data_IF_799411365412
#
_entry.id   IF_799411365412
#
_cell.length_a   1.000
_cell.length_b   1.000
_cell.length_c   1.000
_cell.angle_alpha   90.00
_cell.angle_beta   90.00
_cell.angle_gamma   90.00
#
_symmetry.space_group_name_H-M   'P 1'
#
loop_
_entity.id
_entity.type
_entity.pdbx_description
1 polymer ?
#
# COMPACT_ATOMS: atom_id res chain seq x y z
N UNK A 1 10.20 -27.03 17.77
CA UNK A 1 11.01 -28.02 16.93
C UNK A 1 11.35 -26.97 16.15
N UNK A 2 12.49 -26.21 15.83
CA UNK A 2 13.04 -25.27 15.19
C UNK A 2 13.16 -26.00 13.84
N UNK A 3 11.99 -24.98 12.96
CA UNK A 3 12.71 -25.52 11.01
C UNK A 3 14.01 -25.23 10.78
N UNK A 4 14.82 -26.15 10.21
CA UNK A 4 15.88 -24.86 9.58
C UNK A 4 16.21 -23.95 8.98
N UNK A 5 16.91 -23.01 8.87
CA UNK A 5 16.86 -21.87 8.38
C UNK A 5 17.26 -21.89 7.08
N UNK A 6 16.50 -21.45 6.04
CA UNK A 6 16.72 -21.73 5.04
C UNK A 6 18.10 -21.74 4.36
N UNK A 7 19.18 -23.18 3.81
CA UNK A 7 19.91 -22.18 3.63
C UNK A 7 20.72 -21.77 2.46
N UNK A 8 22.04 -20.58 2.74
CA UNK A 8 22.32 -20.19 1.26
C UNK A 8 22.82 -21.04 0.37
N UNK A 9 22.47 -20.83 -0.88
CA UNK A 9 22.87 -21.43 -1.66
C UNK A 9 24.36 -21.78 -2.38
N UNK A 10 24.89 -22.48 -2.98
CA UNK A 10 26.18 -23.42 -2.86
C UNK A 10 26.99 -22.05 -3.33
N UNK A 11 26.81 -21.76 -4.36
CA UNK A 11 27.26 -20.50 -5.33
C UNK A 11 27.49 -19.01 -4.52
N UNK A 12 26.63 -18.90 -3.84
CA UNK A 12 26.71 -17.84 -2.44
C UNK A 12 27.87 -18.55 -1.72
N UNK A 13 27.45 -19.24 -1.09
CA UNK A 13 28.79 -19.77 0.01
C UNK A 13 29.89 -19.71 -0.19
N UNK A 14 30.00 -20.47 -1.69
CA UNK A 14 31.67 -19.99 -2.50
C UNK A 14 32.39 -19.01 -2.25
N UNK A 15 31.10 -17.55 -2.94
CA UNK A 15 31.74 -16.52 -2.78
C UNK A 15 31.54 -15.77 -1.41
N UNK A 16 31.33 -16.30 -0.56
CA UNK A 16 30.72 -15.17 0.96
C UNK A 16 31.76 -16.49 1.96
N UNK A 17 32.92 -17.64 1.52
CA UNK A 17 33.26 -18.50 2.32
C UNK A 17 34.60 -17.56 3.37
N UNK A 18 35.10 -16.39 2.78
CA UNK A 18 36.19 -15.61 3.70
C UNK A 18 34.97 -14.49 4.52
N UNK A 19 33.72 -14.24 4.29
CA UNK A 19 33.06 -13.52 4.72
C UNK A 19 31.42 -14.39 5.62
N UNK A 20 32.32 -14.71 6.94
CA UNK A 20 31.29 -15.44 7.57
C UNK A 20 29.82 -14.56 8.12
N UNK A 21 30.58 -14.04 8.61
CA UNK A 21 29.30 -13.00 9.06
C UNK A 21 28.51 -11.98 8.06
N UNK A 22 28.49 -11.85 6.90
CA UNK A 22 27.60 -12.32 5.71
C UNK A 22 27.00 -13.46 5.23
N UNK A 23 27.58 -14.05 5.44
CA UNK A 23 26.65 -15.50 5.34
C UNK A 23 25.72 -15.56 6.43
N UNK A 24 25.58 -15.44 7.49
CA UNK A 24 24.23 -15.30 8.87
C UNK A 24 23.79 -14.43 8.01
N UNK A 25 23.86 -13.17 7.95
CA UNK A 25 22.79 -11.81 7.35
C UNK A 25 22.32 -12.53 6.11
N UNK A 26 22.52 -12.85 5.45
CA UNK A 26 22.15 -13.63 4.54
C UNK A 26 20.94 -14.81 4.93
N UNK A 27 21.38 -15.74 5.43
CA UNK A 27 20.41 -16.49 6.36
C UNK A 27 19.43 -16.16 7.02
N UNK A 28 19.89 -14.93 7.83
CA UNK A 28 18.43 -14.42 8.54
C UNK A 28 17.83 -13.71 7.53
N UNK A 29 18.22 -13.24 6.56
CA UNK A 29 17.06 -12.49 5.85
C UNK A 29 16.27 -13.53 4.52
N UNK A 30 16.94 -14.36 3.82
CA UNK A 30 16.49 -15.54 3.41
C UNK A 30 15.12 -16.26 4.92
N UNK A 31 15.19 -16.30 6.21
CA UNK A 31 14.18 -16.65 7.23
C UNK A 31 13.50 -15.95 7.03
N UNK A 32 14.08 -14.66 7.70
CA UNK A 32 12.72 -12.98 7.24
C UNK A 32 11.52 -13.32 6.03
N UNK A 33 11.89 -13.32 5.45
CA UNK A 33 11.00 -14.34 4.08
C UNK A 33 9.99 -15.81 4.08
N UNK A 34 10.86 -16.79 4.87
CA UNK A 34 10.04 -18.03 4.94
C UNK A 34 9.16 -18.26 5.51
N UNK A 35 8.87 -17.45 6.54
CA UNK A 35 7.38 -17.15 6.71
C UNK A 35 6.67 -17.13 5.95
N UNK A 36 5.28 -17.51 5.90
CA UNK A 36 4.25 -17.18 5.28
C UNK A 36 3.70 -16.05 5.20
N UNK A 37 3.76 -14.93 4.23
CA UNK A 37 3.26 -13.84 3.86
C UNK A 37 1.30 -13.95 3.97
N UNK A 38 1.16 -13.79 4.94
CA UNK A 38 -0.09 -13.45 4.91
C UNK A 38 -0.58 -12.88 3.72
N UNK A 39 -1.62 -13.90 3.00
CA UNK A 39 -2.16 -13.17 1.95
C UNK A 39 -3.66 -12.39 2.53
N UNK A 40 -3.63 -11.02 1.92
CA UNK A 40 -4.48 -10.05 2.52
C UNK A 40 -6.02 -11.11 2.37
N UNK A 41 -7.06 -10.98 2.94
CA UNK A 41 -8.13 -11.48 2.74
C UNK A 41 -8.97 -10.80 2.05
N UNK A 42 -9.99 -10.81 1.29
CA UNK A 42 -10.68 -10.20 0.07
C UNK A 42 -10.99 -8.89 0.44
N UNK A 43 -10.94 -8.90 1.80
CA UNK A 43 -12.20 -7.96 2.37
C UNK A 43 -10.96 -6.68 2.91
N UNK A 44 -9.10 -7.28 3.27
CA UNK A 44 -8.20 -6.03 3.51
C UNK A 44 -7.56 -5.62 2.12
N UNK A 45 -8.09 -6.58 0.93
CA UNK A 45 -7.54 -5.82 -0.37
C UNK A 45 -8.72 -5.08 -0.99
N UNK A 46 -9.82 -5.39 -0.51
CA UNK A 46 -10.78 -3.96 -0.87
C UNK A 46 -10.56 -3.02 -0.51
N UNK A 47 -10.04 -2.88 0.88
CA UNK A 47 -10.22 -1.71 1.85
C UNK A 47 -8.83 -1.06 0.66
N UNK A 48 -7.48 -1.70 1.13
CA UNK A 48 -6.81 -0.81 0.42
C UNK A 48 -6.75 -0.65 -0.97
N UNK A 49 -7.47 -1.06 -2.07
CA UNK A 49 -7.83 -0.80 -3.00
C UNK A 49 -9.13 -0.06 -2.89
N UNK A 50 -9.37 0.66 -2.41
CA UNK A 50 -10.23 1.84 -1.87
C UNK A 50 -9.65 2.78 -1.60
N UNK A 51 -8.65 2.75 -0.11
CA UNK A 51 -8.09 3.77 -0.33
C UNK A 51 -6.62 4.48 -1.29
N UNK A 52 -6.45 3.48 -2.02
CA UNK A 52 -5.26 3.55 -3.04
C UNK A 52 -6.26 4.84 -3.98
N UNK A 53 -7.56 4.22 -4.34
CA UNK A 53 -8.62 5.25 -5.31
C UNK A 53 -8.90 6.53 -4.80
N UNK A 54 -9.32 6.84 -3.67
CA UNK A 54 -9.47 7.36 -3.06
C UNK A 54 -8.54 8.62 -3.02
N UNK A 55 -7.34 8.29 -2.32
CA UNK A 55 -5.56 9.01 -2.82
C UNK A 55 -5.63 9.53 -4.28
N UNK A 56 -5.73 8.53 -5.35
CA UNK A 56 -5.95 9.13 -6.78
C UNK A 56 -7.05 10.70 -7.17
N UNK A 57 -8.11 9.82 -6.38
CA UNK A 57 -9.22 10.82 -6.72
C UNK A 57 -8.88 12.22 -5.84
N UNK A 58 -8.21 12.33 -5.00
CA UNK A 58 -7.68 13.74 -4.50
C UNK A 58 -6.68 14.80 -5.53
N UNK A 59 -5.81 13.59 -5.94
CA UNK A 59 -4.83 14.42 -7.54
C UNK A 59 -5.40 14.53 -8.14
N UNK A 60 -5.97 13.47 -8.23
CA UNK A 60 -6.67 14.31 -9.86
C UNK A 60 -7.99 15.49 -9.67
N UNK A 61 -8.48 15.74 -8.31
CA UNK A 61 -8.87 17.06 -8.08
C UNK A 61 -7.99 17.85 -8.05
N UNK A 62 -6.79 17.77 -7.49
CA UNK A 62 -5.76 18.92 -7.09
C UNK A 62 -5.54 19.67 -8.23
N UNK A 63 -5.44 18.47 -9.62
CA UNK A 63 -4.97 18.80 -11.01
C UNK A 63 -5.52 19.89 -11.75
N UNK A 64 -7.05 18.93 -11.72
CA UNK A 64 -8.37 20.09 -12.32
C UNK A 64 -8.43 21.31 -11.41
N UNK A 65 -8.26 21.47 -9.90
CA UNK A 65 -8.50 22.83 -9.50
C UNK A 65 -6.85 23.47 -9.56
N UNK A 66 -5.66 22.77 -10.21
CA UNK A 66 -4.52 23.89 -10.26
C UNK A 66 -4.93 24.00 -12.16
N UNK A 67 -5.09 23.37 -12.98
CA UNK A 67 -5.47 23.80 -14.57
C UNK A 67 -6.38 24.83 -14.53
N UNK A 68 -7.75 25.07 -13.72
CA UNK A 68 -8.73 26.18 -13.32
C UNK A 68 -7.96 27.40 -13.36
N UNK A 69 -7.03 27.01 -12.13
CA UNK A 69 -6.50 28.43 -11.92
C UNK A 69 -5.57 29.19 -12.88
N UNK A 70 -4.75 28.21 -13.70
CA UNK A 70 -4.19 28.80 -14.72
C UNK A 70 -4.67 29.39 -15.95
N UNK A 71 -5.72 28.67 -16.14
CA UNK A 71 -7.12 29.43 -16.82
C UNK A 71 -7.50 30.82 -16.44
N UNK A 72 -7.71 31.00 -15.61
CA UNK A 72 -8.43 31.86 -14.67
C UNK A 72 -9.82 32.00 -14.60
N UNK A 73 -10.31 30.50 -14.89
CA UNK A 73 -11.75 30.60 -14.75
C UNK A 73 -12.22 30.51 -13.90
N UNK A 74 -13.21 31.17 -13.16
CA UNK A 74 -13.27 31.66 -11.64
C UNK A 74 -14.90 30.47 -11.58
N UNK A 75 -15.59 30.28 -12.30
CA UNK A 75 -16.23 28.96 -12.05
C UNK A 75 -16.22 27.84 -11.77
N UNK A 76 -14.88 27.72 -12.83
CA UNK A 76 -14.36 26.02 -12.96
C UNK A 76 -13.43 26.44 -11.42
N UNK A 77 -12.83 27.04 -10.89
CA UNK A 77 -11.92 27.13 -9.94
C UNK A 77 -13.21 26.66 -8.81
N UNK A 78 -14.53 27.56 -8.53
CA UNK A 78 -14.98 27.05 -7.49
C UNK A 78 -15.88 25.75 -7.68
N UNK A 79 -15.45 25.61 -8.58
CA UNK A 79 -16.40 23.82 -9.53
C UNK A 79 -15.37 22.90 -8.54
N UNK A 80 -14.21 22.92 -8.67
CA UNK A 80 -13.29 22.32 -8.88
C UNK A 80 -12.30 22.21 -7.39
N UNK A 81 -12.51 23.16 -7.06
CA UNK A 81 -12.23 22.94 -5.25
C UNK A 81 -13.32 22.65 -4.24
N UNK A 82 -14.69 22.37 -4.91
CA UNK A 82 -15.74 21.91 -3.73
C UNK A 82 -15.48 20.61 -4.41
N UNK A 83 -14.77 19.81 -5.45
CA UNK A 83 -14.55 19.04 -5.28
C UNK A 83 -13.14 18.15 -5.04
N UNK A 84 -12.37 19.07 -4.95
CA UNK A 84 -10.86 19.15 -4.47
C UNK A 84 -10.99 18.55 -2.73
N UNK A 85 -12.39 19.55 -1.67
CA UNK A 85 -13.09 19.50 -0.89
C UNK A 85 -13.45 18.04 -0.17
N UNK A 86 -14.24 17.55 -1.51
CA UNK A 86 -14.67 16.65 -1.11
C UNK A 86 -14.46 15.34 -1.41
N UNK A 87 -13.07 14.89 -2.14
CA UNK A 87 -12.54 13.66 -2.26
C UNK A 87 -11.23 14.02 -1.01
N UNK A 88 -10.63 15.25 -0.57
CA UNK A 88 -10.09 15.32 0.83
C UNK A 88 -10.68 14.81 2.38
N UNK A 89 -11.99 14.70 2.12
CA UNK A 89 -12.96 14.19 3.00
C UNK A 89 -13.03 12.86 2.85
N UNK A 90 -13.55 12.81 1.76
CA UNK A 90 -12.90 11.02 1.71
C UNK A 90 -12.09 10.27 2.22
N UNK A 91 -10.86 10.97 2.07
CA UNK A 91 -9.27 10.21 2.24
C UNK A 91 -9.77 10.45 3.79
N UNK A 92 -9.98 11.36 4.07
CA UNK A 92 -9.82 11.17 5.76
C UNK A 92 -10.62 10.33 6.66
N UNK A 93 -11.57 9.98 5.38
CA UNK A 93 -12.41 8.85 6.98
C UNK A 93 -11.87 7.91 6.27
N UNK A 94 -11.13 7.19 5.23
CA UNK A 94 -9.57 6.37 5.92
C UNK A 94 -8.89 6.02 7.00
N UNK A 95 -9.43 4.45 7.88
CA UNK A 95 -9.82 3.31 7.17
C UNK A 95 -10.89 3.14 7.14
N UNK A 96 -11.56 2.34 6.15
CA UNK A 96 -12.65 1.67 6.35
C UNK A 96 -13.19 0.30 6.26
N UNK A 97 -11.64 -0.03 7.37
CA UNK A 97 -11.26 -1.58 7.65
C UNK A 97 -12.19 -1.42 9.24
N UNK A 98 -13.08 -0.99 9.36
CA UNK A 98 -14.34 -1.20 10.30
C UNK A 98 -15.37 -1.10 10.21
N UNK A 99 -16.20 -0.80 8.86
CA UNK A 99 -17.06 -0.22 7.74
C UNK A 99 -18.13 -1.52 8.39
N UNK A 100 -19.10 -1.47 8.62
CA UNK A 100 -19.98 -2.70 8.96
C UNK A 100 -20.51 -3.28 7.78
N UNK A 101 -20.96 -2.12 6.70
CA UNK A 101 -21.75 -2.58 5.88
C UNK A 101 -20.60 -3.73 4.80
N UNK A 102 -19.01 -3.10 4.74
CA UNK A 102 -18.60 -3.86 4.10
C UNK A 102 -18.32 -5.10 4.88
N UNK A 103 -18.16 -5.30 6.16
CA UNK A 103 -17.52 -6.39 6.76
C UNK A 103 -18.95 -7.52 6.37
N UNK A 104 -19.95 -6.99 6.64
CA UNK A 104 -21.54 -7.83 6.51
C UNK A 104 -21.19 -8.54 4.95
N UNK A 105 -20.99 -7.77 3.95
CA UNK A 105 -20.77 -7.87 2.84
C UNK A 105 -19.88 -9.48 2.83
N UNK A 106 -18.80 -9.07 3.43
CA UNK A 106 -17.23 -10.29 2.98
C UNK A 106 -17.77 -11.41 4.20
N UNK A 107 -18.99 -11.01 5.33
CA UNK A 107 -19.10 -12.55 6.09
C UNK A 107 -20.25 -13.75 5.65
N UNK A 108 -20.53 -13.47 4.15
CA UNK A 108 -21.18 -14.08 3.59
C UNK A 108 -20.54 -15.38 2.94
#
# INVERSE_FOLDING_TARGET
MTDPLPQVPVRLREMLKDYPEQMTNLQELMASFAGERAVPSRYEELIWALESRAGRLLQEARAESKAAKEKGDLDLIAKTKAKEMTMGKLVLQAPWSGDRELMDYFGK
#
